data_IF_958700692651
#
_entry.id   IF_958700692651
#
_cell.length_a   1.000
_cell.length_b   1.000
_cell.length_c   1.000
_cell.angle_alpha   90.00
_cell.angle_beta   90.00
_cell.angle_gamma   90.00
#
_symmetry.space_group_name_H-M   'P 1'
#
loop_
_entity.id
_entity.type
_entity.pdbx_description
1 polymer ?
#
# COMPACT_ATOMS: atom_id res chain seq x y z
N UNK A 1 46.49 21.19 -32.24
CA UNK A 1 46.06 22.56 -30.98
C UNK A 1 46.53 21.08 -29.95
N UNK A 2 47.35 22.03 -29.18
CA UNK A 2 48.15 21.13 -27.58
C UNK A 2 46.65 21.02 -26.79
N UNK A 3 46.33 19.83 -26.67
CA UNK A 3 45.31 19.14 -25.54
C UNK A 3 45.05 20.33 -24.07
N UNK A 4 46.37 20.03 -23.29
CA UNK A 4 46.94 20.94 -22.65
C UNK A 4 46.79 22.58 -22.53
N UNK A 5 46.81 22.98 -23.86
CA UNK A 5 46.27 24.36 -24.01
C UNK A 5 44.96 24.53 -24.32
N UNK A 6 43.83 23.96 -24.14
CA UNK A 6 42.66 23.71 -24.35
C UNK A 6 42.00 23.58 -22.99
N UNK A 7 42.59 22.51 -21.91
CA UNK A 7 42.08 22.66 -20.90
C UNK A 7 42.25 23.89 -20.06
N UNK A 8 43.64 24.48 -20.10
CA UNK A 8 43.75 25.71 -19.66
C UNK A 8 43.00 27.08 -19.58
N UNK A 9 42.55 26.90 -20.77
CA UNK A 9 41.79 28.19 -21.77
C UNK A 9 40.11 28.07 -21.34
N UNK A 10 39.64 26.92 -21.24
CA UNK A 10 38.27 26.58 -20.55
C UNK A 10 37.88 26.11 -19.28
N UNK A 11 38.84 26.41 -18.70
CA UNK A 11 38.79 25.95 -17.01
C UNK A 11 37.66 26.00 -15.78
N UNK A 12 37.10 27.48 -16.36
CA UNK A 12 35.95 27.23 -15.70
C UNK A 12 34.43 26.85 -16.28
N UNK A 13 34.62 26.88 -17.77
CA UNK A 13 33.32 26.18 -18.65
C UNK A 13 33.47 24.30 -18.10
N UNK A 14 34.71 23.89 -17.73
CA UNK A 14 34.92 22.37 -17.24
C UNK A 14 34.19 22.21 -15.74
N UNK A 15 34.72 23.23 -14.98
CA UNK A 15 34.17 23.07 -13.71
C UNK A 15 32.71 23.26 -13.53
N UNK A 16 31.78 24.40 -14.63
CA UNK A 16 30.49 24.26 -14.27
C UNK A 16 29.88 23.13 -15.19
N UNK A 17 30.44 22.46 -15.91
CA UNK A 17 30.15 21.21 -16.64
C UNK A 17 29.86 20.03 -15.40
N UNK A 18 31.62 19.96 -14.57
CA UNK A 18 31.55 18.79 -13.46
C UNK A 18 30.28 18.93 -12.55
N UNK A 19 30.23 20.20 -12.00
CA UNK A 19 29.22 20.91 -11.20
C UNK A 19 27.40 20.26 -11.11
N UNK A 20 27.44 20.95 -13.45
CA UNK A 20 26.01 20.47 -13.48
C UNK A 20 26.01 18.81 -13.66
N UNK A 21 26.79 17.92 -13.88
CA UNK A 21 26.98 16.64 -13.88
C UNK A 21 26.24 16.34 -12.63
N UNK A 22 27.28 16.81 -11.64
CA UNK A 22 27.07 16.06 -10.70
C UNK A 22 25.79 16.48 -9.69
N UNK A 23 24.96 17.59 -9.88
CA UNK A 23 23.75 18.42 -9.48
C UNK A 23 23.07 17.18 -9.92
N UNK A 24 22.57 16.87 -11.75
CA UNK A 24 21.95 16.12 -12.50
C UNK A 24 21.78 14.36 -11.72
N UNK A 25 22.89 13.85 -11.60
CA UNK A 25 23.35 12.61 -11.66
C UNK A 25 22.67 12.42 -9.85
N UNK A 26 22.48 13.83 -9.01
CA UNK A 26 22.27 13.25 -7.38
C UNK A 26 21.00 13.20 -7.42
N UNK A 27 19.88 14.26 -8.72
CA UNK A 27 18.68 14.51 -8.75
C UNK A 27 18.00 13.63 -9.39
N UNK A 28 18.87 12.88 -10.16
CA UNK A 28 18.02 11.77 -10.58
C UNK A 28 18.03 10.28 -9.88
N UNK A 29 19.45 10.16 -9.61
CA UNK A 29 19.65 9.00 -8.64
C UNK A 29 19.20 8.86 -6.91
N UNK A 30 19.86 7.82 -6.40
CA UNK A 30 19.88 7.88 -4.76
C UNK A 30 18.34 7.77 -4.38
N UNK A 31 18.52 7.25 -3.25
CA UNK A 31 17.02 7.23 -1.98
C UNK A 31 16.30 8.61 -2.16
N UNK A 32 17.16 9.68 -2.04
CA UNK A 32 16.81 11.05 -2.20
C UNK A 32 16.47 11.92 -3.52
N UNK A 33 16.79 10.85 -4.58
CA UNK A 33 16.29 11.61 -5.92
C UNK A 33 15.17 11.60 -5.91
N UNK A 34 14.81 12.60 -7.50
CA UNK A 34 13.34 12.88 -8.22
C UNK A 34 12.35 11.25 -8.53
N UNK A 35 13.37 10.20 -8.98
CA UNK A 35 12.81 8.94 -9.44
C UNK A 35 12.45 8.50 -8.05
N UNK A 36 13.00 8.24 -6.83
CA UNK A 36 13.06 7.66 -5.49
C UNK A 36 11.80 8.28 -5.15
N UNK A 37 11.75 9.67 -5.15
CA UNK A 37 10.40 10.60 -4.75
C UNK A 37 9.04 9.88 -4.97
N UNK A 38 8.98 10.07 -6.66
CA UNK A 38 7.73 9.25 -7.28
C UNK A 38 7.55 8.15 -6.76
N UNK A 39 8.64 7.31 -6.92
CA UNK A 39 8.43 5.65 -6.59
C UNK A 39 7.80 5.61 -4.87
N UNK A 40 8.18 6.24 -3.76
CA UNK A 40 7.69 6.58 -2.29
C UNK A 40 6.37 7.06 -2.57
N UNK A 41 6.16 8.06 -3.19
CA UNK A 41 4.59 8.66 -2.94
C UNK A 41 3.83 7.27 -3.53
N UNK A 42 3.90 6.97 -4.60
CA UNK A 42 3.10 5.84 -4.85
C UNK A 42 3.28 4.52 -3.67
N UNK A 43 4.37 4.18 -3.43
CA UNK A 43 4.12 3.26 -2.41
C UNK A 43 3.54 3.27 -1.20
N UNK A 44 3.13 5.34 -1.04
CA UNK A 44 2.55 5.44 0.32
C UNK A 44 1.31 5.46 0.26
N UNK A 45 0.74 6.21 -1.05
CA UNK A 45 -0.45 5.67 -1.54
C UNK A 45 -1.17 3.92 -1.70
N UNK A 46 -0.34 3.47 -2.14
CA UNK A 46 -0.52 1.94 -1.82
C UNK A 46 -0.96 1.52 -0.83
N UNK A 47 0.23 1.95 0.31
CA UNK A 47 -0.11 1.43 1.47
C UNK A 47 -1.09 1.80 2.55
N UNK A 48 -1.63 3.12 2.31
CA UNK A 48 -2.80 3.58 3.02
C UNK A 48 -3.81 3.35 2.54
N UNK A 49 -4.27 2.92 1.25
CA UNK A 49 -5.63 1.81 0.63
C UNK A 49 -5.35 0.22 1.29
N UNK A 50 -4.10 -0.47 1.41
CA UNK A 50 -3.98 -1.58 2.21
C UNK A 50 -4.33 -1.60 3.75
N UNK A 51 -4.19 -0.84 4.54
CA UNK A 51 -3.92 -0.01 5.68
C UNK A 51 -5.74 0.14 5.90
N UNK A 52 -6.24 0.90 5.16
CA UNK A 52 -7.73 1.80 4.99
C UNK A 52 -8.97 -0.04 5.07
N UNK A 53 -8.29 -1.05 4.12
CA UNK A 53 -8.82 -2.45 3.99
C UNK A 53 -8.71 -2.97 4.86
N UNK A 54 -7.70 -2.99 5.95
CA UNK A 54 -7.14 -4.05 6.80
C UNK A 54 -8.09 -3.25 8.17
N UNK A 55 -7.88 -2.25 8.58
CA UNK A 55 -8.86 -1.23 9.44
C UNK A 55 -10.78 -1.91 9.76
N UNK A 56 -10.78 -1.87 7.96
CA UNK A 56 -12.12 -2.11 8.02
C UNK A 56 -12.63 -3.13 8.12
N UNK A 57 -11.87 -4.38 7.88
CA UNK A 57 -11.84 -5.54 7.83
C UNK A 57 -11.46 -6.11 9.24
N UNK A 58 -10.93 -5.02 10.02
CA UNK A 58 -10.60 -5.26 11.57
C UNK A 58 -11.77 -5.30 12.04
N UNK A 59 -12.77 -4.08 12.07
CA UNK A 59 -13.82 -3.53 12.26
C UNK A 59 -14.74 -4.43 12.13
N UNK A 60 -14.83 -5.20 10.94
CA UNK A 60 -16.26 -6.22 10.90
C UNK A 60 -15.53 -7.46 11.70
N UNK A 61 -14.98 -7.93 12.32
CA UNK A 61 -14.38 -8.69 12.65
C UNK A 61 -14.41 -8.66 14.14
N UNK A 62 -13.72 -7.23 14.47
CA UNK A 62 -14.42 -6.77 16.09
C UNK A 62 -15.80 -6.90 16.52
N UNK A 63 -16.06 -6.30 15.42
CA UNK A 63 -17.96 -6.20 15.74
C UNK A 63 -18.75 -7.77 15.53
N UNK A 64 -18.27 -8.72 14.89
CA UNK A 64 -18.70 -10.28 14.55
C UNK A 64 -18.27 -11.07 16.09
N UNK A 65 -17.04 -10.93 16.50
CA UNK A 65 -16.68 -10.85 17.71
C UNK A 65 -17.17 -10.58 18.91
N UNK A 66 -17.19 -9.30 18.93
CA UNK A 66 -18.39 -8.62 20.22
C UNK A 66 -19.65 -8.84 20.30
N UNK A 67 -20.28 -9.70 19.07
CA UNK A 67 -21.53 -10.58 18.86
C UNK A 67 -21.78 -11.36 19.72
N UNK A 68 -20.27 -12.53 19.95
CA UNK A 68 -20.01 -13.49 20.38
C UNK A 68 -19.33 -14.13 21.42
N UNK A 69 -19.27 -12.66 22.18
CA UNK A 69 -18.36 -12.37 23.30
C UNK A 69 -18.73 -12.29 24.58
N UNK A 70 -18.80 -11.47 25.70
CA UNK A 70 -19.69 -10.66 26.75
C UNK A 70 -20.73 -11.10 26.82
N UNK A 71 -21.94 -10.91 25.79
CA UNK A 71 -23.38 -11.01 25.53
C UNK A 71 -23.18 -11.57 24.34
N UNK A 72 -23.28 -12.70 24.08
CA UNK A 72 -23.88 -13.22 23.12
C UNK A 72 -24.82 -12.94 22.34
N UNK A 73 -24.94 -12.50 21.26
CA UNK A 73 -26.50 -12.05 20.63
C UNK A 73 -26.65 -13.70 19.50
N UNK A 74 -27.63 -14.07 19.90
CA UNK A 74 -28.72 -15.66 19.81
C UNK A 74 -28.99 -15.58 18.40
N UNK A 75 -28.85 -14.20 17.57
CA UNK A 75 -29.73 -13.70 16.07
C UNK A 75 -28.81 -14.35 15.41
N UNK A 76 -27.39 -13.87 15.87
CA UNK A 76 -26.19 -13.40 15.19
C UNK A 76 -25.69 -15.12 15.36
N UNK A 77 -25.80 -16.09 15.89
CA UNK A 77 -25.40 -17.02 16.13
C UNK A 77 -26.55 -18.02 15.48
N UNK A 78 -28.09 -17.82 15.60
CA UNK A 78 -28.41 -18.62 14.55
C UNK A 78 -28.44 -18.69 13.03
N UNK A 79 -27.89 -16.97 12.69
CA UNK A 79 -27.21 -16.66 11.15
C UNK A 79 -25.84 -17.64 11.03
N UNK A 80 -25.24 -17.88 11.88
CA UNK A 80 -23.83 -18.66 12.08
C UNK A 80 -24.24 -19.96 11.44
N UNK A 81 -25.14 -20.47 12.13
CA UNK A 81 -25.55 -22.05 12.82
C UNK A 81 -26.22 -22.47 11.06
N UNK A 82 -27.03 -21.23 10.22
CA UNK A 82 -27.84 -21.27 9.38
C UNK A 82 -26.90 -21.31 7.72
N UNK A 83 -25.85 -20.14 7.79
CA UNK A 83 -24.76 -20.16 7.11
C UNK A 83 -23.69 -22.08 7.05
N UNK A 84 -23.07 -21.82 8.06
CA UNK A 84 -21.99 -22.93 8.68
C UNK A 84 -23.01 -24.65 7.79
N UNK A 85 -24.07 -24.79 8.84
CA UNK A 85 -24.36 -26.03 8.87
C UNK A 85 -25.79 -25.99 8.25
N UNK A 86 -25.92 -24.82 7.16
CA UNK A 86 -27.63 -25.16 6.17
C UNK A 86 -28.61 -25.90 6.97
N UNK A 87 -28.70 -25.44 8.56
CA UNK A 87 -30.00 -25.56 9.56
C UNK A 87 -30.73 -24.80 9.50
N UNK A 88 -32.18 -25.85 9.64
CA UNK A 88 -33.27 -25.66 9.24
C UNK A 88 -33.85 -26.00 10.43
N UNK A 89 -35.44 -24.26 11.26
CA UNK A 89 -36.38 -25.13 12.02
C UNK A 89 -36.86 -26.46 11.61
N UNK A 90 -37.44 -26.92 12.73
CA UNK A 90 -37.97 -28.33 12.74
C UNK A 90 -38.90 -28.44 11.62
N UNK A 91 -39.79 -27.31 11.36
CA UNK A 91 -40.76 -27.02 10.75
C UNK A 91 -40.77 -26.56 9.18
N UNK A 92 -39.57 -26.13 8.74
CA UNK A 92 -38.66 -25.61 7.58
C UNK A 92 -38.11 -26.75 6.70
N UNK A 93 -38.38 -26.12 5.44
CA UNK A 93 -37.75 -27.49 4.58
C UNK A 93 -36.60 -26.73 3.76
N UNK A 94 -35.58 -26.88 3.85
CA UNK A 94 -34.78 -26.23 2.99
C UNK A 94 -34.41 -26.63 2.06
N UNK A 95 -34.97 -25.59 0.68
CA UNK A 95 -34.36 -25.93 -0.47
C UNK A 95 -33.09 -25.18 -1.18
N UNK A 96 -32.25 -26.36 -1.79
CA UNK A 96 -30.84 -25.61 -2.48
C UNK A 96 -31.46 -25.52 -4.21
N UNK A 97 -31.35 -24.22 -4.19
CA UNK A 97 -31.83 -23.71 -5.65
C UNK A 97 -30.35 -23.78 -6.63
N UNK A 98 -29.92 -24.32 -7.87
CA UNK A 98 -29.56 -24.59 -8.77
C UNK A 98 -28.53 -23.80 -9.24
#
# INVERSE_FOLDING_TARGET
>A
MNIKSFFSRKKLLLINIFLSIYIIINLIGGDRGLVSYIEKKNLKIELAVIENNLVSNLMEFEKKNSLLSEKINFDYLDILYREKFKFGKKEEFIIKLK
#
